data_IF_898590162791
#
_entry.id   IF_898590162791
#
_cell.length_a   1.000
_cell.length_b   1.000
_cell.length_c   1.000
_cell.angle_alpha   90.00
_cell.angle_beta   90.00
_cell.angle_gamma   90.00
#
_symmetry.space_group_name_H-M   'P 1'
#
loop_
_entity.id
_entity.type
_entity.pdbx_description
1 polymer ?
#
# COMPACT_ATOMS: atom_id res chain seq x y z
N UNK A 1 -23.58 -15.50 36.80
CA UNK A 1 -22.26 -15.07 37.57
C UNK A 1 -21.43 -14.51 36.55
N UNK A 2 -21.46 -12.85 36.95
CA UNK A 2 -20.13 -12.43 35.80
C UNK A 2 -19.02 -12.23 36.44
N UNK A 3 -17.45 -12.13 36.16
CA UNK A 3 -16.40 -11.56 36.41
C UNK A 3 -15.86 -11.08 34.93
N UNK A 4 -16.01 -9.99 34.94
CA UNK A 4 -15.17 -8.87 34.94
C UNK A 4 -13.46 -9.01 34.34
N UNK A 5 -13.71 -8.70 33.23
CA UNK A 5 -12.31 -8.50 32.66
C UNK A 5 -11.49 -7.83 32.99
N UNK A 6 -10.00 -7.71 33.99
CA UNK A 6 -9.32 -6.60 34.28
C UNK A 6 -8.92 -5.46 32.54
N UNK A 7 -10.05 -5.14 32.65
CA UNK A 7 -9.17 -3.76 31.70
C UNK A 7 -7.67 -3.06 32.39
N UNK A 8 -6.32 -3.08 32.08
CA UNK A 8 -4.80 -2.35 33.28
C UNK A 8 -4.92 -1.68 32.10
N UNK A 9 -5.08 -0.05 32.21
CA UNK A 9 -5.19 0.86 31.91
C UNK A 9 -4.08 1.49 32.35
N UNK A 10 -2.88 2.06 32.04
CA UNK A 10 -1.67 2.95 32.83
C UNK A 10 -2.39 4.10 32.18
N UNK A 11 -2.73 5.05 32.90
CA UNK A 11 -3.03 6.23 32.29
C UNK A 11 -1.86 7.43 33.26
N UNK A 12 -1.12 7.81 32.26
CA UNK A 12 -0.48 8.41 32.95
C UNK A 12 -0.67 9.91 32.27
N UNK A 13 -0.90 11.21 33.35
CA UNK A 13 -1.53 12.38 33.16
C UNK A 13 -0.23 13.32 32.85
N UNK A 14 -0.65 14.03 32.15
CA UNK A 14 0.56 15.33 31.55
C UNK A 14 1.57 15.68 31.53
N UNK A 15 1.46 16.06 29.96
CA UNK A 15 2.32 16.95 28.89
C UNK A 15 1.17 17.53 28.07
N UNK A 16 2.19 18.94 27.64
CA UNK A 16 1.63 20.20 26.64
C UNK A 16 2.29 19.65 25.34
N UNK A 17 2.00 19.58 24.62
CA UNK A 17 1.96 19.92 22.99
C UNK A 17 3.13 19.44 22.47
N UNK A 18 3.00 17.75 22.37
CA UNK A 18 3.82 16.97 21.65
C UNK A 18 2.63 15.47 21.43
N UNK A 19 2.25 15.36 20.43
CA UNK A 19 1.34 14.27 20.44
C UNK A 19 2.50 13.01 20.43
N UNK A 20 2.00 12.52 21.57
CA UNK A 20 2.56 11.49 22.07
C UNK A 20 1.63 10.39 21.41
N UNK A 21 1.56 9.52 20.51
CA UNK A 21 0.83 8.15 20.04
C UNK A 21 0.88 7.20 21.50
N UNK A 22 0.01 7.37 21.62
CA UNK A 22 -0.70 6.77 23.24
C UNK A 22 -1.05 5.06 22.07
N UNK A 23 -0.07 4.42 22.20
CA UNK A 23 -0.19 2.88 21.36
C UNK A 23 -0.67 1.93 22.29
N UNK A 24 -1.84 1.63 22.15
CA UNK A 24 -2.94 0.66 22.75
C UNK A 24 -2.30 -0.98 22.55
N UNK A 25 -1.79 -1.53 23.64
CA UNK A 25 -1.49 -2.73 23.62
C UNK A 25 -2.60 -3.55 24.42
N UNK A 26 -3.14 -4.84 24.03
CA UNK A 26 -3.99 -5.70 24.81
C UNK A 26 -3.25 -6.88 24.77
N UNK A 27 -3.39 -7.45 25.80
CA UNK A 27 -3.61 -8.74 26.65
C UNK A 27 -4.81 -9.62 26.76
N UNK A 28 -4.74 -11.22 26.27
CA UNK A 28 -5.65 -11.93 26.31
C UNK A 28 -5.46 -12.97 27.03
N UNK A 29 -6.21 -13.86 28.38
CA UNK A 29 -5.72 -14.59 29.02
C UNK A 29 -7.00 -15.62 29.32
N UNK A 30 -6.28 -17.49 29.20
CA UNK A 30 -7.17 -18.48 29.54
C UNK A 30 -7.58 -18.38 31.08
N UNK A 31 -8.23 -19.41 30.89
CA UNK A 31 -9.01 -19.53 32.69
C UNK A 31 -7.99 -19.93 33.80
N UNK A 32 -6.70 -20.09 32.96
CA UNK A 32 -5.63 -20.53 33.92
C UNK A 32 -4.47 -19.78 34.15
N UNK A 33 -4.97 -18.23 33.52
CA UNK A 33 -4.41 -17.27 33.91
C UNK A 33 -2.59 -17.24 32.61
N UNK A 34 -3.16 -18.32 31.82
CA UNK A 34 -1.69 -18.18 30.88
C UNK A 34 -2.33 -17.07 30.03
N UNK A 35 -1.21 -16.50 29.00
CA UNK A 35 -1.34 -15.44 27.92
C UNK A 35 -1.60 -16.11 26.79
N UNK A 36 -2.78 -15.83 26.24
CA UNK A 36 -3.29 -16.36 24.78
C UNK A 36 -2.89 -15.75 23.79
N UNK A 37 -3.14 -13.89 23.69
CA UNK A 37 -3.09 -13.12 22.55
C UNK A 37 -2.47 -11.57 23.17
N UNK A 38 -1.54 -11.00 22.16
CA UNK A 38 -1.20 -10.15 22.46
C UNK A 38 -1.80 -9.43 21.12
N UNK A 39 -2.53 -8.44 21.10
CA UNK A 39 -2.69 -6.95 20.43
C UNK A 39 -2.12 -5.98 20.64
N UNK A 40 -1.01 -5.58 19.29
CA UNK A 40 -0.38 -4.58 19.39
C UNK A 40 -1.00 -3.58 17.87
N UNK A 41 -0.81 -2.66 17.77
CA UNK A 41 -1.10 -1.31 17.06
C UNK A 41 -1.06 -2.42 15.48
N UNK A 42 0.31 -2.78 15.73
CA UNK A 42 0.70 -3.10 14.01
C UNK A 42 0.87 -4.64 13.79
N UNK A 43 0.47 -5.49 14.93
CA UNK A 43 0.50 -6.97 14.37
C UNK A 43 -0.34 -7.75 16.44
N UNK A 44 -0.60 -8.63 15.83
CA UNK A 44 -1.14 -9.34 16.98
C UNK A 44 -0.27 -10.88 17.00
N UNK A 45 -0.40 -11.54 18.64
CA UNK A 45 0.43 -12.69 18.75
C UNK A 45 -0.25 -13.76 19.41
N UNK A 46 -0.28 -14.76 19.20
CA UNK A 46 -1.37 -15.80 19.44
C UNK A 46 -0.53 -16.80 20.02
N UNK A 47 -1.06 -17.79 21.24
CA UNK A 47 -0.45 -18.87 21.91
C UNK A 47 -1.33 -19.89 22.27
N UNK A 48 -1.03 -20.99 22.29
CA UNK A 48 -1.97 -22.19 22.14
C UNK A 48 -1.10 -23.05 23.08
N UNK A 49 -1.75 -23.85 24.13
CA UNK A 49 -1.23 -24.44 25.10
C UNK A 49 -1.58 -25.98 25.17
N UNK A 50 -0.81 -26.92 25.52
CA UNK A 50 -1.75 -27.94 25.82
C UNK A 50 -2.08 -28.09 27.59
N UNK A 51 -3.18 -29.59 27.98
CA UNK A 51 -3.69 -29.46 29.42
C UNK A 51 -2.24 -29.27 30.27
N UNK A 52 -1.07 -30.13 30.12
CA UNK A 52 0.08 -29.30 31.33
C UNK A 52 0.46 -28.36 31.00
N UNK A 53 0.22 -27.41 30.28
CA UNK A 53 0.93 -26.24 30.71
C UNK A 53 2.08 -25.67 29.69
N UNK A 54 2.07 -26.63 28.71
CA UNK A 54 3.35 -26.46 27.79
C UNK A 54 2.89 -25.93 26.63
N UNK A 55 3.68 -24.69 26.09
CA UNK A 55 3.38 -23.89 24.88
C UNK A 55 3.50 -25.31 23.28
N UNK A 56 2.27 -25.62 23.17
CA UNK A 56 2.27 -25.99 21.63
C UNK A 56 2.20 -25.23 20.32
N UNK A 57 1.91 -23.46 20.32
CA UNK A 57 2.37 -22.93 19.19
C UNK A 57 2.43 -21.29 19.67
N UNK A 58 3.17 -20.58 18.72
CA UNK A 58 2.90 -19.37 19.00
C UNK A 58 2.99 -18.70 17.02
N UNK A 59 1.85 -17.85 16.89
CA UNK A 59 1.46 -17.15 15.99
C UNK A 59 1.58 -15.93 15.66
N UNK A 60 1.75 -15.48 14.90
CA UNK A 60 2.32 -14.01 14.30
C UNK A 60 1.34 -13.74 13.68
N UNK A 61 0.24 -13.12 13.65
CA UNK A 61 -0.86 -12.56 12.71
C UNK A 61 0.30 -10.47 12.27
N UNK A 62 0.48 -10.57 11.11
CA UNK A 62 0.49 -9.36 11.20
C UNK A 62 -0.82 -8.43 10.13
N UNK A 63 -1.52 -7.91 10.38
CA UNK A 63 -2.01 -6.93 9.03
C UNK A 63 -1.78 -7.00 7.80
N UNK A 64 -2.24 -7.14 6.74
CA UNK A 64 -1.37 -7.02 6.00
C UNK A 64 -1.19 -5.59 5.66
N UNK A 65 0.38 -5.26 5.82
CA UNK A 65 1.23 -4.25 5.34
C UNK A 65 0.81 -3.99 4.18
N UNK A 66 0.53 -3.14 3.02
CA UNK A 66 0.68 -3.03 1.83
C UNK A 66 2.08 -3.60 1.09
N UNK A 67 2.35 -4.30 1.29
CA UNK A 67 3.30 -5.10 0.40
C UNK A 67 3.47 -4.93 -0.98
N UNK A 68 2.75 -4.25 -1.77
CA UNK A 68 2.33 -3.92 -3.28
C UNK A 68 2.18 -2.54 -3.39
N UNK A 69 3.11 -1.99 -4.86
CA UNK A 69 2.69 -1.02 -5.07
C UNK A 69 0.99 0.12 -4.61
N UNK A 70 1.18 0.79 -4.28
CA UNK A 70 -0.84 1.79 -3.55
C UNK A 70 -0.72 2.51 -4.93
N UNK A 71 -1.73 2.55 -5.53
CA UNK A 71 -1.65 4.03 -6.10
C UNK A 71 -3.53 4.40 -4.99
N UNK A 72 -3.51 5.81 -5.06
CA UNK A 72 -4.34 6.44 -4.38
C UNK A 72 -4.50 8.18 -4.85
N UNK A 73 -5.85 8.14 -5.72
CA UNK A 73 -6.28 9.57 -6.37
C UNK A 73 -7.35 10.22 -5.86
N UNK A 74 -6.88 11.40 -4.92
CA UNK A 74 -7.92 12.55 -4.20
C UNK A 74 -7.73 13.35 -5.75
N UNK A 75 -9.24 14.23 -5.56
CA UNK A 75 -9.57 15.19 -6.32
C UNK A 75 -9.68 16.22 -4.88
N UNK A 76 -8.81 17.60 -5.08
CA UNK A 76 -8.40 18.73 -4.20
C UNK A 76 -8.93 20.12 -4.74
N UNK A 77 -10.12 20.70 -4.75
CA UNK A 77 -10.60 21.65 -5.86
C UNK A 77 -10.71 21.19 -6.60
N UNK A 78 -9.87 21.79 -7.97
CA UNK A 78 -9.69 22.20 -9.54
C UNK A 78 -8.33 21.09 -9.97
N UNK A 79 -8.04 20.53 -8.62
CA UNK A 79 -6.41 19.30 -8.90
C UNK A 79 -6.84 18.09 -8.67
N UNK A 80 -6.28 17.20 -9.19
CA UNK A 80 -6.28 15.95 -9.04
C UNK A 80 -4.86 15.24 -7.93
N UNK A 81 -4.56 15.34 -6.85
CA UNK A 81 -3.15 14.50 -6.03
C UNK A 81 -3.64 12.92 -6.57
N UNK A 82 -2.44 12.33 -6.89
CA UNK A 82 -2.09 11.27 -6.87
C UNK A 82 -0.78 10.65 -6.35
N UNK A 83 -1.14 9.62 -5.09
CA UNK A 83 -0.72 9.79 -4.10
C UNK A 83 0.43 8.11 -4.67
N UNK A 84 1.20 7.74 -4.31
CA UNK A 84 2.06 6.87 -5.10
C UNK A 84 3.29 5.87 -4.45
N UNK A 85 2.86 4.62 -4.42
CA UNK A 85 4.63 4.10 -3.38
C UNK A 85 4.35 3.12 -4.06
N UNK A 86 5.97 2.62 -4.17
CA UNK A 86 6.56 1.24 -5.10
C UNK A 86 6.09 -0.19 -4.34
N UNK A 87 6.07 0.36 -2.76
CA UNK A 87 6.61 -0.68 -1.73
C UNK A 87 7.97 -1.55 -2.00
N UNK A 88 7.88 -3.13 -3.05
CA UNK A 88 9.28 -3.66 -2.79
C UNK A 88 9.50 -2.97 -4.58
N UNK A 89 8.63 -2.90 -5.57
CA UNK A 89 9.20 -2.73 -6.88
C UNK A 89 9.54 -0.94 -7.35
N UNK A 90 11.03 -1.11 -6.41
CA UNK A 90 11.59 0.08 -6.52
C UNK A 90 12.19 0.72 -7.93
N UNK A 91 11.41 1.70 -8.63
CA UNK A 91 12.20 2.57 -9.64
C UNK A 91 13.17 3.69 -9.41
N UNK A 92 14.07 4.07 -10.18
CA UNK A 92 14.77 5.80 -9.88
C UNK A 92 13.79 6.47 -10.24
N UNK A 93 12.69 6.29 -11.00
CA UNK A 93 11.64 7.41 -11.34
C UNK A 93 10.26 6.68 -11.81
N UNK A 94 9.13 7.71 -12.19
CA UNK A 94 7.92 6.62 -12.84
C UNK A 94 7.64 8.05 -13.77
N UNK A 95 6.85 7.33 -14.73
CA UNK A 95 5.73 8.26 -14.91
C UNK A 95 4.57 8.01 -14.79
N UNK A 96 3.70 9.10 -15.16
CA UNK A 96 2.12 9.17 -15.17
C UNK A 96 1.50 9.57 -16.27
N UNK A 97 1.32 8.24 -16.62
CA UNK A 97 0.37 8.37 -18.11
C UNK A 97 -1.31 8.28 -18.02
N UNK A 98 -2.06 8.99 -18.98
CA UNK A 98 -3.44 9.35 -19.29
C UNK A 98 -4.22 9.34 -20.19
N UNK A 99 -5.23 8.48 -20.40
CA UNK A 99 -5.91 8.30 -21.61
C UNK A 99 -7.36 8.42 -21.30
N UNK A 100 -8.52 8.78 -21.98
CA UNK A 100 -9.60 8.84 -21.98
C UNK A 100 -10.01 7.05 -21.45
N UNK A 101 -11.21 6.88 -20.64
CA UNK A 101 -11.86 5.66 -20.44
C UNK A 101 -13.07 5.58 -21.94
N UNK A 102 -12.79 4.43 -22.22
CA UNK A 102 -13.58 3.69 -23.44
C UNK A 102 -12.19 3.70 -24.68
N UNK A 103 -11.05 3.99 -24.14
CA UNK A 103 -9.93 3.27 -24.93
C UNK A 103 -8.98 3.34 -24.08
N UNK A 104 -8.63 2.57 -23.52
CA UNK A 104 -7.48 1.75 -22.93
C UNK A 104 -6.22 1.97 -23.20
N UNK A 105 -5.67 1.65 -24.27
CA UNK A 105 -5.02 1.25 -25.34
C UNK A 105 -3.55 2.44 -25.80
N UNK A 106 -4.68 3.85 -25.62
CA UNK A 106 -4.59 4.78 -26.03
C UNK A 106 -3.98 5.74 -24.59
N UNK A 107 -2.34 6.24 -25.16
CA UNK A 107 -2.11 7.58 -24.08
C UNK A 107 -2.39 8.99 -24.30
N UNK A 108 -3.06 9.48 -23.86
CA UNK A 108 -3.56 11.05 -24.80
C UNK A 108 -2.61 12.05 -24.10
N UNK A 109 -2.21 12.16 -22.83
CA UNK A 109 -1.20 12.79 -21.65
C UNK A 109 -0.24 12.05 -21.53
N UNK A 110 1.23 12.46 -20.60
CA UNK A 110 1.81 12.04 -20.00
C UNK A 110 2.72 13.31 -19.82
N UNK A 111 3.19 12.81 -17.85
CA UNK A 111 4.29 13.02 -17.39
C UNK A 111 4.88 12.51 -17.42
N UNK A 112 6.87 12.43 -17.71
CA UNK A 112 7.42 11.72 -17.46
C UNK A 112 8.84 11.25 -16.92
N UNK A 113 8.06 12.25 -15.78
CA UNK A 113 8.93 12.00 -14.41
C UNK A 113 8.50 12.51 -13.38
N UNK A 114 7.79 12.10 -12.69
CA UNK A 114 6.82 12.46 -11.39
C UNK A 114 7.89 11.96 -10.02
N UNK A 115 9.52 11.32 -10.52
CA UNK A 115 9.71 10.45 -8.96
C UNK A 115 9.57 9.63 -8.66
N UNK A 116 10.73 8.90 -7.80
CA UNK A 116 10.73 7.29 -7.33
C UNK A 116 9.42 7.12 -5.99
N UNK A 117 8.64 7.90 -5.55
CA UNK A 117 7.49 8.01 -5.11
C UNK A 117 7.30 8.88 -4.47
N UNK A 118 5.48 8.86 -4.07
CA UNK A 118 5.51 9.81 -3.30
C UNK A 118 3.80 10.76 -3.65
N UNK A 119 3.78 11.65 -4.12
CA UNK A 119 2.15 12.45 -4.63
C UNK A 119 2.81 13.67 -6.06
N UNK A 120 1.64 13.79 -6.81
CA UNK A 120 1.97 14.38 -7.98
C UNK A 120 0.29 15.29 -7.87
N UNK A 121 0.19 16.53 -7.88
CA UNK A 121 -1.00 17.25 -8.56
C UNK A 121 -0.76 17.82 -9.86
N UNK A 122 -1.67 17.35 -10.45
CA UNK A 122 -2.20 17.99 -11.66
C UNK A 122 -3.59 18.76 -12.00
N UNK A 123 -3.98 19.32 -13.01
CA UNK A 123 -4.65 20.18 -12.84
C UNK A 123 -5.99 19.02 -13.57
N UNK A 124 -7.17 19.53 -13.21
CA UNK A 124 -8.78 18.40 -12.90
C UNK A 124 -8.42 17.92 -14.91
N UNK A 125 -8.47 16.96 -15.77
CA UNK A 125 -8.38 16.49 -16.64
C UNK A 125 -9.57 16.66 -17.42
N UNK A 126 -9.73 16.97 -18.72
CA UNK A 126 -10.88 17.03 -19.13
C UNK A 126 -11.82 16.04 -19.53
N UNK A 127 -12.79 15.45 -19.09
CA UNK A 127 -13.53 14.15 -18.94
C UNK A 127 -13.29 13.48 -18.76
N UNK A 128 -14.05 12.35 -18.99
CA UNK A 128 -13.28 10.74 -17.89
C UNK A 128 -12.03 9.97 -18.44
N UNK A 129 -11.29 10.44 -17.18
CA UNK A 129 -9.98 9.56 -17.75
C UNK A 129 -9.18 8.37 -16.89
N UNK A 130 -8.59 7.42 -18.11
CA UNK A 130 -8.11 6.49 -16.86
C UNK A 130 -6.20 7.31 -16.45
N UNK A 131 -5.96 6.67 -15.45
CA UNK A 131 -4.64 7.09 -14.95
C UNK A 131 -3.39 5.69 -15.16
N UNK A 132 -2.19 5.91 -15.05
CA UNK A 132 -1.29 4.35 -14.92
C UNK A 132 0.06 5.11 -14.26
N UNK A 133 0.27 4.58 -13.28
CA UNK A 133 1.90 5.46 -12.85
C UNK A 133 3.11 3.87 -13.41
N UNK A 134 3.59 4.48 -13.92
CA UNK A 134 4.87 3.66 -14.43
C UNK A 134 6.09 3.48 -14.18
N UNK A 135 7.28 2.41 -13.85
CA UNK A 135 8.65 2.90 -13.67
C UNK A 135 9.27 3.33 -15.00
N UNK A 136 10.57 4.12 -15.19
CA UNK A 136 11.03 4.43 -15.75
C UNK A 136 12.25 3.12 -16.78
N UNK A 137 12.49 2.30 -15.43
CA UNK A 137 13.68 1.43 -15.93
C UNK A 137 12.91 -0.24 -15.89
N UNK A 138 12.40 -0.15 -17.12
CA UNK A 138 11.53 -1.89 -17.15
C UNK A 138 12.32 -3.14 -17.00
N UNK A 139 13.38 -3.32 -17.71
CA UNK A 139 14.03 -4.04 -17.03
C UNK A 139 14.49 -4.83 -15.50
N UNK A 140 13.94 -3.73 -14.81
CA UNK A 140 14.00 -4.80 -13.10
C UNK A 140 12.46 -4.36 -12.70
N UNK A 141 11.27 -3.28 -13.09
CA UNK A 141 10.16 -3.46 -12.34
C UNK A 141 9.12 -3.06 -13.47
N UNK A 142 7.92 -3.73 -13.62
CA UNK A 142 6.95 -3.49 -14.89
C UNK A 142 5.74 -3.22 -13.83
N UNK A 143 5.36 -2.14 -14.81
CA UNK A 143 4.05 -1.80 -14.21
C UNK A 143 2.95 -2.63 -15.56
N UNK A 144 2.78 -3.82 -15.47
CA UNK A 144 2.05 -4.50 -16.98
C UNK A 144 0.33 -4.41 -16.63
N UNK A 145 -0.26 -3.91 -17.59
CA UNK A 145 -1.31 -4.13 -17.94
C UNK A 145 -1.93 -5.30 -18.57
N UNK A 146 -2.50 -6.62 -17.52
CA UNK A 146 -2.49 -7.73 -18.55
C UNK A 146 -4.24 -7.82 -19.10
N UNK A 147 -4.36 -8.52 -19.81
CA UNK A 147 -5.84 -8.58 -20.82
C UNK A 147 -5.67 -9.86 -21.18
N UNK A 148 -6.93 -10.34 -21.87
CA UNK A 148 -7.63 -12.01 -21.89
C UNK A 148 -6.57 -12.14 -23.41
N UNK A 149 -5.75 -11.60 -24.22
CA UNK A 149 -4.80 -11.80 -25.04
C UNK A 149 -3.10 -11.87 -24.41
N UNK A 150 -3.19 -11.32 -22.90
CA UNK A 150 -1.70 -11.07 -22.90
C UNK A 150 -1.44 -9.96 -22.01
N UNK A 151 -0.31 -9.29 -22.24
CA UNK A 151 0.20 -8.15 -21.89
C UNK A 151 -0.57 -6.76 -23.07
N UNK A 152 -0.93 -5.56 -22.22
CA UNK A 152 -1.59 -4.45 -22.89
C UNK A 152 -0.93 -3.75 -23.80
N UNK A 153 0.09 -3.70 -24.65
CA UNK A 153 0.52 -2.42 -25.24
C UNK A 153 -0.36 -1.19 -25.14
N UNK A 154 0.39 -0.55 -24.62
CA UNK A 154 -0.28 1.37 -24.84
C UNK A 154 0.24 2.09 -26.35
N UNK A 155 -0.52 2.47 -26.79
CA UNK A 155 0.30 3.31 -27.91
C UNK A 155 0.30 4.54 -27.45
N UNK A 156 1.24 5.63 -28.53
CA UNK A 156 0.85 7.08 -28.15
C UNK A 156 2.28 7.20 -27.13
N UNK A 157 2.94 6.21 -26.39
CA UNK A 157 3.81 6.37 -25.38
C UNK A 157 4.89 7.26 -25.69
N UNK A 158 5.62 6.83 -27.04
CA UNK A 158 6.74 6.87 -27.65
C UNK A 158 6.87 8.82 -28.16
N UNK A 159 5.20 8.92 -27.72
CA UNK A 159 5.85 10.84 -28.61
C UNK A 159 5.76 11.61 -26.87
N UNK A 160 5.31 10.72 -25.90
CA UNK A 160 5.60 11.56 -24.83
C UNK A 160 6.91 11.39 -24.00
N UNK A 161 7.15 10.35 -23.75
CA UNK A 161 8.64 10.04 -23.22
C UNK A 161 9.27 8.69 -24.10
N UNK A 162 10.28 9.39 -24.88
CA UNK A 162 11.01 8.64 -25.15
C UNK A 162 12.23 7.76 -24.63
N UNK A 163 12.52 7.79 -23.88
CA UNK A 163 13.19 7.42 -22.54
C UNK A 163 12.65 5.90 -21.98
N UNK A 164 11.56 5.22 -22.31
CA UNK A 164 10.77 4.39 -21.48
C UNK A 164 11.29 2.88 -22.56
N UNK A 165 12.30 2.21 -21.65
CA UNK A 165 12.56 0.91 -22.62
C UNK A 165 10.91 0.14 -21.77
N UNK A 166 10.15 0.00 -22.89
CA UNK A 166 9.32 -1.29 -22.79
C UNK A 166 10.21 -2.52 -22.16
N UNK A 167 9.90 -3.42 -21.00
CA UNK A 167 10.60 -4.53 -20.40
C UNK A 167 9.34 -5.47 -20.84
N UNK A 168 9.80 -6.82 -20.96
CA UNK A 168 8.73 -8.01 -21.34
C UNK A 168 9.54 -9.31 -20.57
N UNK A 169 10.34 -9.00 -19.18
CA UNK A 169 11.07 -9.80 -18.43
C UNK A 169 10.53 -9.46 -17.40
N UNK A 170 9.62 -10.66 -17.01
CA UNK A 170 8.71 -10.66 -15.59
C UNK A 170 9.54 -10.18 -14.39
N UNK A 171 8.64 -9.22 -14.00
CA UNK A 171 9.09 -8.54 -12.32
C UNK A 171 8.07 -7.57 -11.56
N UNK A 172 7.68 -8.15 -10.58
CA UNK A 172 6.55 -7.69 -9.47
C UNK A 172 5.88 -7.54 -9.89
N UNK A 173 4.63 -8.15 -8.73
CA UNK A 173 3.17 -8.26 -8.72
C UNK A 173 2.57 -7.28 -9.34
#
# INVERSE_FOLDING_TARGET
MRIAGAVLSVILLILPRGAAFAETVRYSYDAAGRLIQVSYPDRTLEYAYDSGGNLLSRTVFVPPLPIGPTLAVQRVGDELTITYATGACVSSDHALFMGLIGDFGTVTSADCSIGSSGQVSIPLPAGNVWFLVAGVEGDRYSSVGNGASGERVLTGVEAFCPTFTADTSRSCP
#
